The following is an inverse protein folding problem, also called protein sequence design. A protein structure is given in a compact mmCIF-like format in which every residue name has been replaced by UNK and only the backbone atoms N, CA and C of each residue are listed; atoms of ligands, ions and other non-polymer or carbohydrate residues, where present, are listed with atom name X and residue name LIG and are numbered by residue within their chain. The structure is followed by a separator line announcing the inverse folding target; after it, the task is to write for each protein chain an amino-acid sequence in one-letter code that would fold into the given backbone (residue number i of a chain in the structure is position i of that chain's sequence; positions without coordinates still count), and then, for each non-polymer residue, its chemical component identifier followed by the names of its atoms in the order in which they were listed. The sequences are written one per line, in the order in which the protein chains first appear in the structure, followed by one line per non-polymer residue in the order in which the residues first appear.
data_IF_362669670442
#
_entry.id   IF_362669670442
#
_cell.length_a   1.000
_cell.length_b   1.000
_cell.length_c   1.000
_cell.angle_alpha   90.00
_cell.angle_beta   90.00
_cell.angle_gamma   90.00
#
_symmetry.space_group_name_H-M   'P 1'
#
loop_
_entity.id
_entity.type
_entity.pdbx_description
1 polymer ?
#
# COMPACT_ATOMS: atom_id res chain seq x y z
N UNK A 1 10.57 5.69 1.12
CA UNK A 1 11.06 6.84 0.69
C UNK A 1 12.45 7.15 1.26
N UNK A 2 13.21 6.59 2.15
CA UNK A 2 14.34 7.57 2.10
C UNK A 2 15.80 6.50 1.43
N UNK A 3 14.98 5.06 1.24
CA UNK A 3 16.34 4.16 0.51
C UNK A 3 16.37 4.33 -1.11
N UNK A 4 15.17 4.65 -1.60
CA UNK A 4 15.49 4.81 -3.01
C UNK A 4 15.66 6.65 -3.48
N UNK A 5 15.41 7.42 -2.64
CA UNK A 5 16.05 8.55 -2.76
C UNK A 5 17.83 8.21 -2.50
N UNK A 6 18.08 8.15 -1.09
CA UNK A 6 19.34 7.43 -1.43
C UNK A 6 20.18 6.99 -2.04
N UNK A 7 19.68 5.85 -2.88
CA UNK A 7 20.02 4.98 -3.85
C UNK A 7 20.14 6.15 -5.15
N UNK A 8 19.28 6.93 -5.30
CA UNK A 8 19.97 7.83 -6.86
C UNK A 8 20.90 9.29 -6.47
N UNK A 9 20.83 9.72 -4.98
CA UNK A 9 21.87 10.15 -4.54
C UNK A 9 23.39 9.72 -4.30
N UNK A 10 23.37 8.55 -3.94
CA UNK A 10 24.37 7.64 -4.18
C UNK A 10 25.15 7.18 -5.06
N UNK A 11 24.35 7.37 -6.31
CA UNK A 11 24.47 6.77 -7.69
C UNK A 11 25.08 8.16 -8.63
N UNK A 12 25.16 8.89 -7.82
CA UNK A 12 25.41 10.47 -8.16
C UNK A 12 27.15 10.65 -7.73
N UNK A 13 28.42 9.81 -7.95
CA UNK A 13 29.53 10.26 -6.85
C UNK A 13 29.54 11.10 -6.92
N UNK A 14 30.27 11.86 -5.79
CA UNK A 14 30.96 13.29 -5.17
C UNK A 14 31.74 14.15 -6.61
N UNK A 15 31.33 14.11 -7.29
CA UNK A 15 31.99 15.38 -8.09
C UNK A 15 31.12 16.25 -9.07
N UNK A 16 30.39 17.65 -8.68
CA UNK A 16 29.49 18.64 -9.41
C UNK A 16 28.10 18.79 -8.67
N UNK A 17 28.39 20.43 -8.27
CA UNK A 17 26.65 20.76 -7.70
C UNK A 17 25.40 19.96 -8.71
N UNK A 18 24.93 19.17 -8.10
CA UNK A 18 24.04 18.46 -7.91
C UNK A 18 23.01 18.89 -8.76
N UNK A 19 22.70 19.32 -10.00
CA UNK A 19 22.02 19.37 -10.88
C UNK A 19 20.62 18.50 -10.62
N UNK A 20 19.03 18.40 -10.74
CA UNK A 20 18.20 17.38 -10.99
C UNK A 20 18.07 16.54 -12.03
N UNK A 21 18.48 15.47 -11.92
CA UNK A 21 18.49 14.64 -13.25
C UNK A 21 17.52 15.00 -14.14
N UNK A 22 17.69 14.89 -15.66
CA UNK A 22 17.13 15.34 -16.74
C UNK A 22 15.77 14.15 -16.60
N UNK A 23 15.70 13.29 -16.42
CA UNK A 23 14.72 12.04 -16.66
C UNK A 23 14.31 11.40 -15.60
N UNK A 24 13.13 11.41 -15.38
CA UNK A 24 12.43 10.73 -14.44
C UNK A 24 11.18 9.62 -14.79
N UNK A 25 11.49 9.02 -14.05
CA UNK A 25 10.47 7.45 -14.19
C UNK A 25 10.05 7.32 -12.29
N UNK A 26 8.76 7.70 -12.68
CA UNK A 26 8.31 7.66 -11.04
C UNK A 26 6.72 7.05 -11.35
N UNK A 27 7.06 5.29 -10.34
CA UNK A 27 5.68 4.49 -10.77
C UNK A 27 5.64 4.41 -9.16
N UNK A 28 4.46 3.30 -9.37
CA UNK A 28 3.78 2.41 -7.98
C UNK A 28 1.99 3.09 -7.54
N UNK A 29 2.16 3.87 -6.05
CA UNK A 29 0.51 4.18 -5.63
C UNK A 29 0.40 5.87 -6.80
N UNK A 30 -0.78 5.29 -7.62
CA UNK A 30 -1.17 6.49 -8.50
C UNK A 30 -1.23 7.76 -8.15
N UNK A 31 -1.92 8.16 -6.65
CA UNK A 31 -2.06 9.08 -6.06
C UNK A 31 -0.66 9.98 -5.40
N UNK A 32 0.04 9.28 -5.01
CA UNK A 32 2.02 9.57 -4.84
C UNK A 32 2.48 10.11 -6.17
N UNK A 33 2.46 9.27 -6.80
CA UNK A 33 3.07 9.11 -8.57
C UNK A 33 2.64 10.43 -8.70
N UNK A 34 1.58 10.91 -8.72
CA UNK A 34 0.96 11.96 -9.25
C UNK A 34 1.49 13.22 -8.25
N UNK A 35 1.41 13.36 -6.95
CA UNK A 35 2.13 14.30 -6.24
C UNK A 35 3.83 14.41 -6.52
N UNK A 36 4.03 13.33 -6.37
CA UNK A 36 5.81 13.41 -6.97
C UNK A 36 6.02 14.33 -8.16
N UNK A 37 5.30 13.98 -9.59
CA UNK A 37 5.62 14.42 -10.55
C UNK A 37 5.37 16.05 -10.59
N UNK A 38 3.98 16.39 -9.89
CA UNK A 38 4.25 17.77 -9.57
C UNK A 38 5.10 18.15 -9.04
N UNK A 39 5.78 17.67 -8.01
CA UNK A 39 6.81 18.18 -6.94
C UNK A 39 8.28 18.41 -7.99
N UNK A 40 8.39 17.10 -8.40
CA UNK A 40 9.73 17.29 -9.86
C UNK A 40 9.43 18.21 -10.87
N UNK A 41 8.27 18.43 -11.38
CA UNK A 41 8.05 19.57 -11.97
C UNK A 41 8.16 21.12 -11.75
N UNK A 42 7.54 21.52 -10.23
CA UNK A 42 8.25 22.77 -9.58
C UNK A 42 9.45 22.79 -9.10
N UNK A 43 10.17 21.55 -9.29
CA UNK A 43 11.77 21.40 -9.17
C UNK A 43 12.69 22.02 -10.33
N UNK A 44 12.08 21.43 -11.12
CA UNK A 44 12.77 21.54 -13.07
C UNK A 44 12.58 23.22 -12.74
N UNK A 45 11.03 23.60 -12.67
CA UNK A 45 10.65 25.20 -13.18
C UNK A 45 11.75 26.24 -11.67
N UNK A 46 11.69 25.58 -10.93
CA UNK A 46 13.18 26.29 -10.34
C UNK A 46 14.52 26.56 -10.55
N UNK A 47 14.77 25.04 -11.45
CA UNK A 47 16.02 25.42 -12.07
C UNK A 47 16.37 26.07 -13.44
N UNK A 48 15.31 25.66 -13.97
CA UNK A 48 15.35 26.00 -15.54
C UNK A 48 14.58 27.29 -16.44
N UNK A 49 13.92 27.78 -15.18
CA UNK A 49 13.10 28.93 -15.17
C UNK A 49 11.69 28.08 -15.94
N UNK A 50 11.45 29.25 -16.69
CA UNK A 50 9.89 29.25 -17.49
C UNK A 50 10.03 27.70 -18.63
N UNK A 51 9.48 26.99 -18.33
CA UNK A 51 9.13 25.88 -19.18
C UNK A 51 7.62 25.56 -20.31
N UNK A 52 8.05 25.26 -21.05
CA UNK A 52 6.21 24.50 -21.61
C UNK A 52 6.40 23.05 -21.33
N UNK A 53 4.85 23.03 -21.13
CA UNK A 53 5.11 21.19 -20.15
C UNK A 53 4.01 20.75 -21.65
N UNK A 54 4.49 19.83 -22.37
CA UNK A 54 4.02 18.84 -22.97
C UNK A 54 3.65 17.81 -22.04
N UNK A 55 2.00 17.11 -22.09
CA UNK A 55 1.60 16.10 -21.84
C UNK A 55 1.07 15.12 -22.72
N UNK A 56 1.71 13.52 -22.57
CA UNK A 56 1.43 12.94 -23.75
C UNK A 56 0.64 11.90 -22.79
N UNK A 57 -0.65 11.74 -22.88
CA UNK A 57 -1.73 10.41 -22.16
C UNK A 57 -1.46 9.19 -22.75
N UNK A 58 -0.52 8.07 -22.55
CA UNK A 58 -1.02 6.93 -22.67
C UNK A 58 -2.38 5.75 -22.43
N UNK A 59 -3.62 5.81 -22.95
CA UNK A 59 -4.71 5.76 -22.72
C UNK A 59 -5.07 4.39 -23.53
N UNK A 60 -4.45 4.09 -24.84
CA UNK A 60 -4.84 2.58 -25.64
C UNK A 60 -3.69 1.47 -25.59
N UNK A 61 -3.53 0.52 -25.38
CA UNK A 61 -2.77 -0.74 -25.37
C UNK A 61 -2.75 -1.30 -26.92
N UNK A 62 -3.68 -0.80 -28.27
CA UNK A 62 -3.69 -0.96 -29.80
C UNK A 62 -1.83 -0.95 -29.99
N UNK A 63 -1.70 -2.12 -30.75
CA UNK A 63 -0.02 -1.30 -31.84
C UNK A 63 0.04 0.08 -32.40
N UNK A 64 -1.33 0.32 -32.88
CA UNK A 64 -0.84 1.87 -33.55
C UNK A 64 -0.91 2.57 -32.68
N UNK A 65 -2.01 2.48 -31.81
CA UNK A 65 -1.27 3.76 -30.47
C UNK A 65 -0.20 3.38 -29.93
N UNK A 66 0.05 2.77 -29.53
CA UNK A 66 1.75 2.94 -29.17
C UNK A 66 2.68 3.01 -30.45
N UNK A 67 2.43 2.57 -31.35
CA UNK A 67 3.42 3.33 -32.12
C UNK A 67 3.29 5.35 -32.30
N UNK A 68 2.08 5.72 -31.96
CA UNK A 68 1.69 6.77 -32.35
C UNK A 68 2.27 7.34 -31.28
N UNK A 69 2.37 7.03 -29.48
CA UNK A 69 2.79 7.58 -28.35
C UNK A 69 4.14 7.40 -28.84
N UNK A 70 4.90 6.78 -28.97
CA UNK A 70 6.82 6.25 -29.03
C UNK A 70 6.95 7.54 -30.21
N UNK A 71 6.06 7.77 -31.60
CA UNK A 71 6.16 8.82 -32.23
C UNK A 71 6.42 10.02 -31.85
N UNK A 72 5.60 10.33 -30.89
CA UNK A 72 5.11 11.57 -30.06
C UNK A 72 6.06 12.11 -29.09
N UNK A 73 6.21 10.48 -28.43
CA UNK A 73 7.81 11.04 -27.43
C UNK A 73 8.72 11.87 -28.00
N UNK A 74 8.90 10.98 -29.21
CA UNK A 74 10.36 11.00 -30.11
C UNK A 74 10.73 12.49 -30.75
N UNK A 75 9.12 12.92 -31.13
CA UNK A 75 9.06 14.16 -31.99
C UNK A 75 8.98 15.27 -30.44
N UNK A 76 8.58 14.74 -29.76
CA UNK A 76 8.65 15.96 -28.46
C UNK A 76 10.06 16.52 -28.30
N UNK A 77 10.61 15.49 -27.64
CA UNK A 77 12.10 15.72 -27.40
C UNK A 77 13.27 16.11 -28.94
N UNK A 78 12.85 15.89 -29.85
CA UNK A 78 13.50 16.88 -30.79
C UNK A 78 13.28 18.05 -30.83
N UNK A 79 11.81 18.48 -30.77
CA UNK A 79 11.02 19.34 -31.20
C UNK A 79 11.22 20.93 -30.16
N UNK A 80 11.81 21.88 -30.18
CA UNK A 80 11.86 22.84 -29.93
C UNK A 80 11.12 24.04 -30.05
N UNK A 81 10.20 24.61 -28.68
CA UNK A 81 9.44 26.05 -28.85
C UNK A 81 9.73 26.82 -29.64
N UNK A 82 9.23 27.49 -30.34
CA UNK A 82 9.11 28.63 -31.48
C UNK A 82 10.21 29.77 -30.57
N UNK A 83 9.84 30.31 -29.44
CA UNK A 83 10.68 31.12 -28.50
C UNK A 83 11.97 30.32 -27.45
N UNK A 84 12.54 29.54 -28.16
CA UNK A 84 13.44 28.50 -27.39
C UNK A 84 13.43 28.60 -26.05
N UNK A 85 12.39 28.14 -25.17
CA UNK A 85 12.45 28.32 -23.67
C UNK A 85 12.14 26.87 -23.25
N UNK A 86 12.47 26.39 -22.55
CA UNK A 86 12.84 24.84 -21.39
C UNK A 86 11.14 24.11 -22.02
N UNK A 87 12.15 22.95 -21.86
CA UNK A 87 10.56 22.13 -22.53
C UNK A 87 10.97 20.98 -21.46
N UNK A 88 9.28 20.45 -20.90
CA UNK A 88 9.34 18.97 -19.66
C UNK A 88 8.19 18.61 -20.59
N UNK A 89 8.94 17.05 -20.89
CA UNK A 89 7.77 15.75 -21.36
C UNK A 89 7.44 15.12 -20.56
N UNK A 90 6.03 15.14 -20.12
CA UNK A 90 4.85 14.50 -19.30
C UNK A 90 4.55 13.53 -20.24
N UNK A 91 5.25 11.99 -20.50
CA UNK A 91 4.52 10.90 -20.62
C UNK A 91 3.62 10.30 -19.32
N UNK A 92 2.56 10.24 -19.28
CA UNK A 92 1.39 9.37 -18.27
C UNK A 92 1.20 8.10 -18.52
N UNK A 93 0.83 7.07 -17.88
CA UNK A 93 0.41 5.39 -18.08
C UNK A 93 1.92 5.28 -19.23
N UNK A 94 2.79 5.02 -18.57
CA UNK A 94 3.71 4.32 -19.17
C UNK A 94 3.74 3.64 -19.27
N UNK A 95 3.09 2.54 -18.40
CA UNK A 95 3.23 1.10 -18.25
C UNK A 95 2.43 0.58 -19.74
N UNK A 96 1.36 1.02 -20.26
CA UNK A 96 0.67 0.99 -21.54
C UNK A 96 1.93 0.55 -22.62
N UNK A 97 3.09 1.60 -22.45
CA UNK A 97 4.23 1.28 -23.36
C UNK A 97 4.71 -0.23 -23.48
N UNK A 98 4.68 -0.25 -21.91
CA UNK A 98 5.48 -1.51 -21.55
C UNK A 98 5.01 -2.50 -21.48
N UNK A 99 3.59 -2.87 -22.29
CA UNK A 99 2.57 -4.07 -22.53
C UNK A 99 2.89 -4.94 -21.20
N UNK A 100 2.51 -4.84 -20.50
CA UNK A 100 2.49 -5.33 -19.08
C UNK A 100 1.19 -6.29 -19.60
N UNK A 101 1.08 -7.55 -19.21
CA UNK A 101 -0.43 -8.21 -18.89
C UNK A 101 -0.30 -8.24 -17.29
N UNK A 102 -1.57 -7.36 -16.97
CA UNK A 102 -1.44 -7.52 -15.79
C UNK A 102 -2.46 -9.18 -15.70
N UNK A 103 -1.00 -10.26 -15.23
CA UNK A 103 -1.43 -11.47 -14.61
C UNK A 103 -2.57 -11.46 -13.70
N UNK A 104 -3.51 -11.59 -13.92
CA UNK A 104 -5.25 -12.22 -13.00
C UNK A 104 -4.73 -13.23 -12.26
N UNK A 105 -4.17 -13.26 -11.31
CA UNK A 105 -3.44 -14.28 -10.32
C UNK A 105 -4.96 -14.70 -9.87
N UNK A 106 -5.95 -15.18 -10.87
CA UNK A 106 -7.34 -15.75 -10.49
C UNK A 106 -8.36 -16.56 -11.34
N UNK A 107 -7.94 -18.13 -11.91
CA UNK A 107 -8.84 -18.68 -12.01
C UNK A 107 -9.74 -18.46 -13.54
N UNK A 108 -8.90 -19.23 -14.41
CA UNK A 108 -10.17 -19.83 -15.60
C UNK A 108 -9.23 -20.15 -16.42
N UNK A 109 -8.42 -21.62 -16.85
CA UNK A 109 -8.03 -22.17 -17.69
C UNK A 109 -9.20 -22.64 -18.69
N UNK A 110 -9.95 -22.11 -19.49
CA UNK A 110 -10.74 -22.45 -20.59
C UNK A 110 -11.18 -21.77 -21.87
N UNK A 111 -10.63 -21.13 -22.81
CA UNK A 111 -10.70 -21.17 -24.35
C UNK A 111 -9.62 -21.08 -24.95
N UNK A 112 -9.61 -22.23 -25.55
CA UNK A 112 -8.71 -22.36 -27.02
C UNK A 112 -9.43 -22.05 -28.22
N UNK A 113 -8.56 -21.02 -28.65
CA UNK A 113 -8.53 -20.29 -29.79
C UNK A 113 -7.85 -18.86 -30.21
N UNK A 114 -6.92 -19.16 -31.21
CA UNK A 114 -6.54 -18.12 -31.82
C UNK A 114 -4.84 -17.43 -31.37
N UNK A 115 -4.33 -18.84 -31.54
CA UNK A 115 -2.76 -18.74 -31.18
C UNK A 115 -1.48 -18.23 -32.07
N UNK A 116 -2.27 -17.54 -33.43
CA UNK A 116 -1.50 -16.98 -34.08
C UNK A 116 -1.39 -15.22 -34.00
N UNK A 117 -2.20 -14.62 -33.53
CA UNK A 117 -1.79 -13.07 -32.88
C UNK A 117 -1.25 -12.52 -31.94
N UNK A 118 -0.69 -13.52 -31.00
CA UNK A 118 -0.23 -13.43 -30.00
C UNK A 118 0.92 -12.54 -30.29
N UNK A 119 1.86 -13.32 -30.87
CA UNK A 119 3.37 -13.49 -31.18
C UNK A 119 3.81 -12.49 -32.24
N UNK A 120 3.19 -11.82 -32.92
CA UNK A 120 3.06 -11.00 -33.98
C UNK A 120 2.93 -9.59 -33.26
N UNK A 121 2.40 -9.11 -32.14
CA UNK A 121 2.23 -7.34 -31.12
C UNK A 121 3.32 -7.84 -30.29
N UNK A 122 4.09 -8.89 -29.90
CA UNK A 122 5.29 -8.72 -28.85
C UNK A 122 6.07 -8.48 -29.65
N UNK A 123 6.60 -8.50 -31.22
CA UNK A 123 7.92 -8.46 -31.42
C UNK A 123 8.04 -6.93 -32.39
N UNK A 124 6.81 -6.17 -32.28
CA UNK A 124 6.09 -4.98 -32.63
C UNK A 124 6.90 -3.96 -31.38
N UNK A 125 6.05 -4.34 -30.60
CA UNK A 125 6.06 -3.44 -29.34
C UNK A 125 7.53 -2.94 -29.11
N UNK A 126 8.06 -4.39 -28.76
CA UNK A 126 9.93 -4.66 -28.73
C UNK A 126 10.93 -3.34 -29.79
N UNK A 127 10.66 -3.34 -30.87
CA UNK A 127 11.46 -2.64 -31.76
C UNK A 127 10.94 -0.84 -31.76
N UNK A 128 10.14 -0.65 -31.37
CA UNK A 128 9.40 0.35 -31.04
C UNK A 128 10.27 1.22 -29.91
N UNK A 129 10.14 0.60 -28.58
CA UNK A 129 10.59 0.41 -27.57
C UNK A 129 12.46 0.92 -27.25
N UNK A 130 12.94 -0.26 -28.52
CA UNK A 130 14.37 -0.41 -28.72
C UNK A 130 14.70 0.85 -29.22
N UNK A 131 13.76 1.77 -30.25
CA UNK A 131 14.06 2.95 -30.93
C UNK A 131 14.48 4.32 -29.89
N UNK A 132 13.22 4.07 -29.01
CA UNK A 132 13.20 5.05 -28.30
C UNK A 132 14.02 5.16 -27.17
N UNK A 133 14.66 3.71 -26.78
CA UNK A 133 15.76 3.67 -25.68
C UNK A 133 17.16 4.20 -26.56
N UNK A 134 17.00 4.16 -28.10
CA UNK A 134 18.31 4.65 -29.01
C UNK A 134 17.78 6.71 -28.82
N UNK A 135 16.76 6.65 -29.37
CA UNK A 135 16.46 8.06 -29.38
C UNK A 135 16.83 8.92 -27.87
N UNK A 136 16.48 8.59 -26.48
CA UNK A 136 16.59 8.74 -25.29
C UNK A 136 18.42 8.72 -25.05
N UNK A 137 19.18 7.90 -24.98
CA UNK A 137 20.40 7.98 -25.37
C UNK A 137 21.29 8.66 -26.06
N UNK A 138 20.78 9.19 -27.42
CA UNK A 138 21.23 10.34 -27.83
C UNK A 138 20.93 11.73 -28.16
N UNK A 139 19.86 11.82 -26.69
CA UNK A 139 18.92 13.31 -26.65
C UNK A 139 20.46 14.46 -25.62
N UNK A 140 20.45 15.56 -26.00
CA UNK A 140 21.50 16.09 -25.12
C UNK A 140 20.49 17.20 -24.35
N UNK A 141 20.39 16.87 -23.06
CA UNK A 141 19.33 17.47 -22.16
C UNK A 141 19.37 18.82 -21.40
N UNK A 142 20.71 19.63 -22.02
CA UNK A 142 20.63 20.53 -21.58
C UNK A 142 21.43 21.78 -22.77
N UNK A 143 21.25 20.89 -24.14
CA UNK A 143 21.66 21.78 -25.33
C UNK A 143 21.21 21.50 -26.92
N UNK A 144 20.28 22.72 -27.36
CA UNK A 144 20.50 24.21 -27.34
C UNK A 144 19.63 24.30 -25.98
N UNK A 145 18.58 23.66 -25.27
CA UNK A 145 17.91 24.50 -24.63
C UNK A 145 17.60 23.16 -23.48
N UNK A 146 17.28 23.71 -22.56
CA UNK A 146 16.97 22.48 -21.44
C UNK A 146 15.73 21.68 -22.14
N UNK A 147 15.94 20.52 -21.93
CA UNK A 147 14.37 19.53 -22.00
C UNK A 147 14.60 18.48 -20.67
N UNK A 148 13.39 18.00 -20.01
CA UNK A 148 12.96 17.56 -19.06
C UNK A 148 12.08 16.16 -19.47
N UNK A 149 12.44 14.95 -19.42
CA UNK A 149 11.55 14.24 -19.28
C UNK A 149 10.90 13.10 -17.48
N UNK A 150 9.57 13.13 -17.69
CA UNK A 150 8.56 13.25 -16.66
C UNK A 150 8.04 11.39 -17.50
N UNK A 151 8.20 10.44 -16.87
CA UNK A 151 7.46 9.50 -17.03
C UNK A 151 6.96 8.79 -15.86
N UNK A 152 5.09 8.30 -15.57
CA UNK A 152 4.28 8.26 -14.68
C UNK A 152 3.99 6.96 -15.01
N UNK A 153 3.66 5.95 -14.22
CA UNK A 153 3.09 4.51 -14.04
C UNK A 153 2.70 3.86 -12.74
N UNK A 154 1.83 3.47 -12.98
CA UNK A 154 1.02 2.21 -12.47
C UNK A 154 2.01 0.72 -11.28
N UNK A 155 2.61 0.58 -12.52
CA UNK A 155 4.00 -0.78 -12.33
C UNK A 155 4.33 -0.74 -13.79
N UNK A 156 5.52 -1.49 -13.45
CA UNK A 156 6.71 -1.29 -14.14
C UNK A 156 7.58 -2.55 -13.90
N UNK A 157 8.41 -2.87 -14.92
CA UNK A 157 8.68 -4.41 -15.16
C UNK A 157 10.40 -3.81 -15.09
N UNK A 158 10.89 -3.83 -14.26
CA UNK A 158 12.41 -3.36 -14.20
C UNK A 158 13.37 -3.85 -15.11
N UNK A 159 13.06 -5.56 -15.64
CA UNK A 159 13.78 -6.39 -16.38
C UNK A 159 14.14 -5.79 -17.73
N UNK A 160 12.78 -5.04 -18.21
CA UNK A 160 12.85 -4.53 -19.78
C UNK A 160 14.32 -3.68 -19.80
N UNK A 161 14.59 -3.80 -21.28
CA UNK A 161 15.70 -2.75 -21.73
C UNK A 161 15.42 -1.30 -21.87
N UNK A 162 14.30 -0.70 -21.99
CA UNK A 162 14.24 0.45 -21.40
C UNK A 162 14.14 0.85 -20.18
N UNK A 163 13.88 0.27 -19.26
CA UNK A 163 13.99 0.72 -17.48
C UNK A 163 15.27 0.38 -17.39
N UNK A 164 16.37 -0.33 -17.94
CA UNK A 164 17.47 -0.20 -17.82
C UNK A 164 17.97 1.20 -18.11
N UNK A 165 17.75 1.64 -19.55
CA UNK A 165 18.04 2.80 -20.32
C UNK A 165 17.83 4.08 -19.27
N UNK A 166 16.67 4.32 -18.98
CA UNK A 166 16.60 5.10 -17.82
C UNK A 166 16.40 5.14 -16.73
N UNK A 167 17.11 3.87 -16.26
CA UNK A 167 18.07 4.06 -14.79
C UNK A 167 19.44 4.96 -15.10
N UNK A 168 20.05 4.86 -16.44
CA UNK A 168 21.47 5.01 -16.97
C UNK A 168 21.37 6.66 -16.94
N UNK A 169 20.59 7.09 -17.76
CA UNK A 169 20.26 8.55 -18.02
C UNK A 169 19.38 9.59 -16.94
N UNK A 170 18.93 8.81 -15.96
CA UNK A 170 18.06 9.66 -15.32
C UNK A 170 18.20 9.06 -13.88
N UNK A 171 16.48 8.71 -13.13
CA UNK A 171 16.31 8.37 -12.01
C UNK A 171 15.13 7.71 -12.32
N UNK A 172 14.92 6.36 -11.35
CA UNK A 172 13.51 5.75 -11.39
C UNK A 172 13.15 5.18 -10.24
N UNK A 173 11.91 5.68 -9.99
CA UNK A 173 11.57 5.87 -8.40
C UNK A 173 10.41 5.17 -8.19
N UNK A 174 10.36 4.27 -7.37
CA UNK A 174 9.07 3.69 -7.21
C UNK A 174 8.84 3.97 -5.66
N UNK A 175 7.23 3.86 -5.84
CA UNK A 175 6.50 4.55 -4.51
C UNK A 175 6.05 3.43 -4.49
N UNK A 176 5.74 2.63 -3.09
CA UNK A 176 4.85 1.63 -3.22
C UNK A 176 3.76 1.64 -2.62
N UNK A 177 2.84 1.26 -3.29
CA UNK A 177 1.10 1.19 -2.97
C UNK A 177 1.03 1.17 -1.45
N UNK A 178 0.46 2.60 -0.76
CA UNK A 178 -0.06 2.16 0.50
C UNK A 178 -1.53 1.27 0.54
N UNK A 179 -0.77 -0.43 1.06
CA UNK A 179 -1.50 -1.47 1.27
C UNK A 179 -1.74 -2.41 2.02
N UNK A 180 -2.40 -2.96 3.09
CA UNK A 180 -2.60 -3.69 4.00
C UNK A 180 -1.77 -4.89 4.16
N UNK A 181 -1.06 -5.32 2.98
CA UNK A 181 -0.65 -6.31 2.52
C UNK A 181 1.02 -5.92 2.67
N UNK A 182 1.55 -4.23 2.39
CA UNK A 182 3.32 -4.42 2.80
C UNK A 182 3.31 -4.51 4.01
N UNK A 183 4.23 -4.82 4.76
CA UNK A 183 4.78 -5.53 6.18
C UNK A 183 5.06 -3.85 6.66
N UNK A 184 5.52 -2.76 6.14
CA UNK A 184 5.36 -2.01 6.87
C UNK A 184 4.51 -0.29 6.69
N UNK A 185 3.14 -0.75 5.97
CA UNK A 185 2.74 0.62 5.22
C UNK A 185 2.42 1.76 6.09
N UNK A 186 2.10 0.75 7.51
CA UNK A 186 1.73 1.91 8.74
C UNK A 186 2.51 3.14 9.01
N UNK A 187 3.95 2.54 8.93
CA UNK A 187 5.20 3.53 8.69
C UNK A 187 5.12 4.24 7.94
N UNK A 188 5.38 3.85 6.42
CA UNK A 188 4.87 4.51 5.08
C UNK A 188 4.10 5.65 5.12
N UNK A 189 2.43 4.82 5.79
CA UNK A 189 1.61 5.96 6.32
C UNK A 189 1.70 7.31 7.23
N UNK A 190 2.53 6.71 8.03
CA UNK A 190 2.89 7.70 9.63
C UNK A 190 3.83 9.12 8.73
N UNK A 191 4.77 8.71 7.94
CA UNK A 191 5.66 9.66 7.12
C UNK A 191 5.38 10.29 6.56
N UNK A 192 3.99 9.68 5.54
CA UNK A 192 3.21 10.45 4.44
C UNK A 192 2.81 11.96 5.16
N UNK A 193 2.05 10.92 6.69
CA UNK A 193 0.90 11.71 7.22
C UNK A 193 1.57 13.34 7.79
N UNK A 194 2.76 12.83 8.54
CA UNK A 194 3.38 14.06 9.25
C UNK A 194 3.60 14.60 7.84
N UNK A 195 4.34 14.76 6.58
CA UNK A 195 4.65 15.53 6.12
C UNK A 195 3.73 15.89 5.26
N UNK A 196 2.27 15.65 5.38
CA UNK A 196 0.92 15.70 4.62
C UNK A 196 0.69 17.20 5.59
N UNK A 197 0.32 17.10 6.92
CA UNK A 197 0.61 18.12 7.96
C UNK A 197 1.76 19.37 7.86
N UNK A 198 2.92 19.18 7.68
CA UNK A 198 4.07 19.65 7.84
C UNK A 198 4.35 20.80 6.45
N UNK A 199 3.51 20.40 5.26
CA UNK A 199 3.36 20.89 4.32
C UNK A 199 2.41 22.07 4.34
N UNK A 200 1.40 22.03 5.12
CA UNK A 200 0.23 23.24 5.78
C UNK A 200 0.51 23.78 7.35
N UNK A 201 1.81 23.42 7.88
CA UNK A 201 2.24 24.52 8.65
C UNK A 201 1.71 23.99 10.07
N UNK A 202 0.77 22.68 10.08
CA UNK A 202 1.13 21.86 11.18
C UNK A 202 1.19 20.86 11.81
N UNK A 203 1.20 20.44 13.01
CA UNK A 203 2.03 19.05 13.63
C UNK A 203 0.78 18.42 14.02
N UNK A 204 0.76 16.94 13.98
CA UNK A 204 0.22 15.63 14.47
C UNK A 204 0.66 14.99 15.62
N UNK A 205 -0.09 14.97 16.40
CA UNK A 205 0.52 14.01 17.34
C UNK A 205 0.67 12.70 17.24
N UNK A 206 1.29 11.75 17.70
CA UNK A 206 1.86 10.22 17.43
C UNK A 206 0.15 9.61 17.38
N UNK A 207 -0.52 9.87 18.46
CA UNK A 207 -1.64 9.31 18.88
C UNK A 207 -3.01 9.63 17.73
N UNK A 208 -2.97 10.87 17.49
CA UNK A 208 -3.81 11.26 16.37
C UNK A 208 -3.54 10.69 15.30
N UNK A 209 -2.12 9.91 14.90
CA UNK A 209 -1.90 9.93 13.56
C UNK A 209 -2.12 8.51 13.41
N UNK A 210 -2.44 7.49 14.83
CA UNK A 210 -2.48 6.54 15.12
C UNK A 210 -4.25 6.27 14.84
N UNK A 211 -5.14 6.89 15.21
CA UNK A 211 -6.31 7.27 15.09
C UNK A 211 -6.92 7.77 13.75
N UNK A 212 -5.83 8.30 12.87
CA UNK A 212 -6.27 8.85 11.74
C UNK A 212 -6.48 7.47 10.44
N UNK A 213 -5.02 7.19 10.59
CA UNK A 213 -4.81 5.75 9.77
C UNK A 213 -5.58 4.90 10.38
N UNK A 214 -6.34 4.55 11.74
CA UNK A 214 -7.21 3.67 11.57
C UNK A 214 -8.56 3.64 11.51
N UNK A 215 -9.05 5.15 11.12
CA UNK A 215 -10.00 5.39 10.71
C UNK A 215 -10.10 5.26 9.05
N UNK A 216 -9.35 5.80 8.49
CA UNK A 216 -9.36 5.87 7.28
C UNK A 216 -8.37 4.94 5.95
N UNK A 217 -7.59 4.21 6.70
CA UNK A 217 -7.00 2.75 6.31
C UNK A 217 -5.75 3.20 5.02
N UNK A 218 -5.04 2.37 4.52
CA UNK A 218 -4.16 2.67 3.74
C UNK A 218 -4.04 2.96 2.59
N UNK A 219 -4.97 4.49 2.28
CA UNK A 219 -5.06 4.82 0.78
C UNK A 219 -5.00 6.01 1.23
N UNK A 220 -4.21 6.55 0.60
CA UNK A 220 -2.52 7.85 0.51
C UNK A 220 -3.53 9.60 0.41
N UNK A 221 -4.31 9.12 -0.49
CA UNK A 221 -5.80 10.38 -1.12
C UNK A 221 -6.65 10.45 -0.36
N UNK A 222 -6.95 9.64 0.69
CA UNK A 222 -8.48 9.98 1.57
C UNK A 222 -7.61 10.02 2.76
N UNK A 223 -6.20 10.18 3.19
CA UNK A 223 -4.94 10.38 4.35
C UNK A 223 -5.03 11.89 3.74
N UNK A 224 -4.65 12.22 2.86
CA UNK A 224 -4.25 13.32 2.79
C UNK A 224 -5.49 14.64 2.19
N UNK A 225 -6.61 14.03 2.18
CA UNK A 225 -7.67 15.00 2.21
C UNK A 225 -8.04 15.06 3.43
N UNK A 226 -8.16 14.08 4.49
CA UNK A 226 -8.34 13.90 6.04
C UNK A 226 -7.30 15.00 6.35
N UNK A 227 -5.93 14.82 5.92
CA UNK A 227 -5.02 16.09 6.43
C UNK A 227 -5.16 17.31 6.10
N UNK A 228 -5.99 17.63 4.74
CA UNK A 228 -6.25 19.17 4.67
C UNK A 228 -7.66 19.16 5.47
N UNK A 229 -8.89 18.66 5.59
CA UNK A 229 -9.75 18.87 6.11
C UNK A 229 -9.44 19.27 8.09
N UNK A 230 -8.60 18.30 8.50
CA UNK A 230 -8.30 18.56 9.86
C UNK A 230 -7.20 19.98 10.26
N UNK A 231 -6.50 20.20 8.97
CA UNK A 231 -5.66 21.26 8.58
C UNK A 231 -6.67 22.71 8.96
N UNK A 232 -7.81 22.88 8.10
CA UNK A 232 -8.81 24.24 8.09
C UNK A 232 -9.92 23.63 9.12
N UNK A 233 -10.29 22.62 9.81
CA UNK A 233 -10.82 22.68 11.20
C UNK A 233 -10.12 23.07 12.24
N UNK A 234 -8.97 22.74 12.40
CA UNK A 234 -7.85 23.29 13.65
C UNK A 234 -7.93 24.87 13.36
N UNK A 235 -8.22 25.46 12.14
CA UNK A 235 -7.76 26.93 12.22
C UNK A 235 -6.39 27.18 12.33
N UNK A 236 -5.80 28.30 13.35
CA UNK A 236 -5.26 28.25 13.96
C UNK A 236 -4.20 27.94 15.02
N UNK A 237 -4.87 26.55 15.53
CA UNK A 237 -3.93 26.09 16.23
C UNK A 237 -2.99 25.31 15.58
N UNK A 238 -1.65 25.12 16.22
CA UNK A 238 -0.62 24.35 15.38
C UNK A 238 -0.31 23.16 15.57
N UNK A 239 -1.01 22.18 16.32
CA UNK A 239 -1.48 20.94 16.46
C UNK A 239 -2.55 20.29 16.56
N UNK A 240 -2.72 19.02 15.46
CA UNK A 240 -3.62 18.32 15.55
C UNK A 240 -4.27 17.20 16.72
N UNK A 241 -4.81 16.79 17.63
CA UNK A 241 -5.12 16.12 18.47
C UNK A 241 -6.17 14.79 17.96
N UNK A 242 -6.10 14.00 19.00
CA UNK A 242 -7.05 12.61 18.62
C UNK A 242 -8.52 12.77 18.91
N UNK A 243 -8.74 13.91 20.26
CA UNK A 243 -10.41 14.53 19.44
C UNK A 243 -10.80 15.15 18.30
N UNK A 244 -9.97 16.35 17.64
CA UNK A 244 -9.96 16.67 16.26
C UNK A 244 -10.06 15.70 15.10
N UNK A 245 -8.87 14.61 14.89
CA UNK A 245 -9.02 13.40 14.55
C UNK A 245 -10.80 12.43 14.57
N UNK A 246 -11.34 12.24 15.61
CA UNK A 246 -12.35 11.99 15.91
C UNK A 246 -13.54 12.79 15.69
N UNK A 247 -13.81 13.92 15.74
CA UNK A 247 -14.59 14.86 15.52
C UNK A 247 -14.81 15.04 14.00
N UNK A 248 -13.87 15.33 13.54
CA UNK A 248 -13.67 15.50 11.83
C UNK A 248 -13.56 14.77 10.81
N UNK A 249 -12.99 13.23 11.03
CA UNK A 249 -12.93 12.43 10.24
C UNK A 249 -13.84 11.24 10.27
N UNK A 250 -14.92 10.62 9.43
CA UNK A 250 -15.42 9.78 9.32
C UNK A 250 -14.93 8.76 9.80
N UNK A 251 -15.61 7.27 10.30
CA UNK A 251 -15.42 5.76 10.19
C UNK A 251 -15.29 5.44 9.14
N UNK A 252 -14.34 5.27 8.00
CA UNK A 252 -14.57 4.66 6.69
C UNK A 252 -14.15 3.64 6.88
N UNK A 253 -14.40 3.08 5.03
CA UNK A 253 -14.69 1.44 5.35
C UNK A 253 -13.66 0.14 6.05
N UNK A 254 -12.35 1.00 5.68
CA UNK A 254 -11.45 0.21 6.40
C UNK A 254 -11.57 0.20 7.99
N UNK A 255 -11.61 1.49 8.67
CA UNK A 255 -12.17 1.16 9.50
C UNK A 255 -13.13 0.31 10.38
N UNK A 256 -14.39 0.35 9.78
CA UNK A 256 -15.50 -0.86 9.90
C UNK A 256 -14.99 -2.19 10.09
N UNK A 257 -14.20 -2.47 9.03
CA UNK A 257 -13.70 -4.01 8.85
C UNK A 257 -12.00 -3.93 9.93
N UNK A 258 -11.77 -2.99 10.99
CA UNK A 258 -10.93 -3.07 11.95
C UNK A 258 -11.69 -3.49 13.03
N UNK A 259 -13.02 -2.32 13.00
CA UNK A 259 -14.23 -2.76 14.07
C UNK A 259 -14.75 -4.05 14.23
N UNK A 260 -14.99 -4.26 13.07
CA UNK A 260 -15.30 -5.97 13.20
C UNK A 260 -14.37 -6.68 13.93
N UNK A 261 -13.04 -6.67 13.58
CA UNK A 261 -12.24 -7.56 13.92
C UNK A 261 -11.67 -7.49 15.37
N UNK A 262 -11.95 -5.91 16.19
CA UNK A 262 -11.67 -5.49 17.14
C UNK A 262 -13.06 -5.42 18.06
N UNK A 263 -13.98 -5.84 17.72
CA UNK A 263 -15.14 -6.39 18.46
C UNK A 263 -14.87 -7.89 18.70
N UNK A 264 -14.88 -8.53 17.91
CA UNK A 264 -14.49 -10.22 17.76
C UNK A 264 -12.81 -10.40 18.91
N UNK A 265 -11.94 -9.19 18.77
CA UNK A 265 -10.91 -9.35 19.65
C UNK A 265 -11.65 -8.84 21.21
N UNK A 266 -12.28 -8.22 21.43
CA UNK A 266 -12.97 -7.72 22.67
C UNK A 266 -13.93 -9.11 23.04
N UNK A 267 -14.15 -9.64 22.34
CA UNK A 267 -15.26 -10.85 22.59
C UNK A 267 -16.82 -10.34 22.83
N UNK A 268 -16.97 -9.36 22.04
CA UNK A 268 -18.33 -8.63 22.60
C UNK A 268 -19.22 -8.90 20.69
N UNK A 269 -20.12 -9.89 21.24
CA UNK A 269 -20.59 -10.69 20.30
C UNK A 269 -22.03 -9.59 19.46
N UNK A 270 -22.85 -8.59 20.72
CA UNK A 270 -23.66 -7.43 19.54
C UNK A 270 -23.24 -6.82 19.02
N UNK A 271 -21.85 -6.07 19.38
CA UNK A 271 -20.72 -5.49 18.31
C UNK A 271 -20.52 -5.94 16.90
N UNK A 272 -19.91 -7.39 17.32
CA UNK A 272 -19.21 -8.09 16.42
C UNK A 272 -20.84 -8.58 15.35
N UNK A 273 -22.06 -8.33 15.15
CA UNK A 273 -22.34 -8.88 14.65
C UNK A 273 -23.53 -7.43 14.36
N UNK A 274 -23.37 -6.66 14.40
CA UNK A 274 -23.75 -5.16 14.15
C UNK A 274 -22.87 -4.72 13.13
N UNK A 275 -21.72 -4.78 12.89
CA UNK A 275 -20.60 -4.16 11.91
C UNK A 275 -20.41 -5.45 11.22
N UNK A 276 -20.76 -6.95 11.14
CA UNK A 276 -21.05 -7.93 10.39
C UNK A 276 -21.98 -7.59 9.12
N UNK A 277 -23.80 -6.66 10.04
CA UNK A 277 -23.91 -6.70 8.91
C UNK A 277 -24.36 -5.43 8.26
N UNK A 278 -23.44 -4.61 8.84
CA UNK A 278 -22.42 -2.77 8.21
C UNK A 278 -22.05 -3.57 7.16
N UNK A 279 -20.70 -4.26 7.28
CA UNK A 279 -20.21 -4.75 6.12
C UNK A 279 -20.81 -5.42 4.81
N UNK A 280 -21.52 -6.84 4.95
CA UNK A 280 -22.23 -7.07 4.61
C UNK A 280 -23.32 -6.47 3.17
N UNK A 281 -24.14 -5.24 4.06
CA UNK A 281 -24.72 -4.50 3.29
C UNK A 281 -23.93 -3.69 2.40
N UNK A 282 -22.69 -3.04 2.92
CA UNK A 282 -21.99 -2.11 1.45
C UNK A 282 -21.08 -3.14 1.02
N UNK A 283 -20.81 -4.61 0.85
CA UNK A 283 -20.72 -5.54 -0.24
C UNK A 283 -21.92 -5.85 -1.12
N UNK A 284 -22.81 -5.43 -1.05
CA UNK A 284 -23.81 -5.80 -1.80
C UNK A 284 -24.16 -4.46 -2.67
N UNK A 285 -23.42 -3.23 -2.48
CA UNK A 285 -23.30 -1.67 -2.96
C UNK A 285 -22.18 -1.38 -3.62
N UNK A 286 -21.07 -2.21 -3.57
CA UNK A 286 -19.77 -1.48 -3.95
C UNK A 286 -19.07 -2.85 -4.91
N UNK A 287 -19.43 -2.87 -5.84
CA UNK A 287 -18.17 -3.78 -6.64
C UNK A 287 -16.51 -3.81 -6.27
N UNK A 288 -15.89 -4.46 -5.42
CA UNK A 288 -14.28 -4.43 -5.31
C UNK A 288 -14.17 -5.44 -4.00
N UNK A 289 -15.55 -5.55 -2.86
CA UNK A 289 -15.37 -6.20 -1.91
C UNK A 289 -15.65 -7.51 -2.01
N UNK A 290 -15.51 -8.77 -1.37
CA UNK A 290 -15.62 -9.75 -1.50
C UNK A 290 -15.85 -10.19 0.03
N UNK A 291 -16.85 -11.63 -0.14
CA UNK A 291 -16.84 -12.11 1.32
C UNK A 291 -15.87 -12.86 1.65
N UNK A 292 -15.10 -13.56 1.26
CA UNK A 292 -13.03 -13.74 1.45
C UNK A 292 -11.95 -12.95 1.67
N UNK A 293 -12.40 -11.54 1.36
CA UNK A 293 -11.65 -10.69 1.97
C UNK A 293 -11.90 -10.33 3.13
N UNK A 294 -13.65 -10.43 3.67
CA UNK A 294 -13.55 -10.18 5.21
C UNK A 294 -12.72 -11.18 5.81
N UNK A 295 -13.16 -12.86 5.14
CA UNK A 295 -12.97 -13.84 6.19
C UNK A 295 -11.16 -13.68 6.26
N UNK A 296 -10.38 -13.32 5.41
CA UNK A 296 -9.42 -13.29 5.90
C UNK A 296 -9.13 -12.63 6.72
N UNK A 297 -9.41 -10.93 6.97
CA UNK A 297 -9.54 -10.20 8.07
C UNK A 297 -9.87 -10.55 9.30
N UNK A 298 -10.89 -11.40 9.53
CA UNK A 298 -10.93 -12.53 10.53
C UNK A 298 -9.73 -13.62 10.98
N UNK A 299 -9.66 -13.86 10.32
CA UNK A 299 -8.16 -14.88 10.09
C UNK A 299 -6.98 -14.06 10.37
N UNK A 300 -6.58 -13.28 10.09
CA UNK A 300 -5.78 -12.68 10.20
C UNK A 300 -5.82 -11.90 11.46
N UNK A 301 -6.48 -11.35 11.79
CA UNK A 301 -7.33 -10.70 13.49
C UNK A 301 -6.92 -12.19 14.51
N UNK A 302 -7.44 -13.00 14.64
CA UNK A 302 -7.33 -14.62 15.25
C UNK A 302 -5.67 -14.59 15.15
N UNK A 303 -5.02 -15.10 13.94
CA UNK A 303 -3.52 -15.65 13.91
C UNK A 303 -2.67 -14.61 14.63
N UNK A 304 -2.73 -13.27 14.60
CA UNK A 304 -2.32 -12.09 14.98
C UNK A 304 -2.21 -12.08 16.49
N UNK A 305 -3.76 -12.34 17.41
CA UNK A 305 -4.02 -12.73 18.56
C UNK A 305 -3.39 -13.72 19.34
N UNK A 306 -3.15 -14.50 18.52
CA UNK A 306 -2.34 -15.97 18.52
C UNK A 306 -1.13 -15.77 18.61
N UNK A 307 -0.48 -15.20 17.90
CA UNK A 307 1.23 -14.36 18.07
C UNK A 307 1.37 -13.92 19.40
N UNK A 308 0.54 -12.65 19.59
CA UNK A 308 0.71 -11.83 21.07
C UNK A 308 0.67 -12.80 22.17
N UNK A 309 0.09 -14.20 22.02
CA UNK A 309 -0.26 -15.16 23.21
C UNK A 309 0.74 -15.52 23.21
N UNK A 310 1.73 -15.94 22.36
CA UNK A 310 3.36 -17.00 22.28
C UNK A 310 3.98 -15.47 22.97
N UNK A 311 4.29 -14.45 22.73
CA UNK A 311 5.01 -13.08 22.85
C UNK A 311 4.35 -13.42 24.75
N UNK A 312 3.08 -13.44 25.44
CA UNK A 312 2.88 -13.17 26.79
C UNK A 312 3.27 -14.41 27.40
N UNK A 313 3.23 -15.59 26.51
CA UNK A 313 3.42 -17.21 27.33
C UNK A 313 4.92 -17.39 27.65
N UNK A 314 5.54 -16.43 26.77
CA UNK A 314 7.15 -16.34 26.86
C UNK A 314 7.37 -15.43 28.09
N UNK A 315 6.41 -14.39 28.41
CA UNK A 315 6.91 -13.28 29.09
C UNK A 315 8.28 -12.32 28.43
N UNK A 316 7.29 -12.32 27.37
CA UNK A 316 8.61 -11.26 26.48
C UNK A 316 7.60 -9.74 26.94
N UNK A 317 6.79 -10.03 27.07
CA UNK A 317 5.42 -8.57 26.62
C UNK A 317 4.84 -8.76 27.92
N UNK A 318 4.25 -7.67 28.39
CA UNK A 318 3.22 -7.72 29.75
C UNK A 318 1.75 -6.82 29.14
N UNK A 319 0.28 -7.50 29.13
CA UNK A 319 -0.52 -6.23 28.79
C UNK A 319 -0.71 -5.07 29.19
N UNK A 320 0.08 -4.78 30.47
CA UNK A 320 0.22 -3.74 31.07
C UNK A 320 0.85 -2.68 30.90
N UNK A 321 1.93 -2.93 30.14
CA UNK A 321 2.65 -1.76 29.23
C UNK A 321 1.93 -0.87 28.28
N UNK A 322 2.34 0.50 28.53
CA UNK A 322 2.22 1.11 27.65
C UNK A 322 2.67 0.80 25.71
N UNK A 323 1.99 1.32 25.34
CA UNK A 323 2.92 1.22 23.65
C UNK A 323 4.21 1.51 23.59
N UNK A 324 4.44 2.47 24.11
CA UNK A 324 6.21 3.04 23.72
C UNK A 324 6.87 1.94 24.80
N UNK A 325 6.54 1.73 25.76
CA UNK A 325 6.88 0.90 26.36
C UNK A 325 6.88 -0.90 25.59
N UNK A 326 6.48 -1.52 24.93
CA UNK A 326 6.11 -2.44 24.50
C UNK A 326 6.64 -2.44 22.74
N UNK A 327 6.83 -1.11 22.75
CA UNK A 327 7.58 -1.05 21.02
C UNK A 327 9.03 -0.92 21.16
N UNK A 328 9.31 -0.17 22.83
CA UNK A 328 11.12 -0.63 22.93
C UNK A 328 11.61 -2.15 23.64
N UNK A 329 10.17 -2.77 24.01
CA UNK A 329 10.67 -3.81 24.66
C UNK A 329 10.64 -5.03 23.46
N UNK A 330 9.78 -4.77 22.43
CA UNK A 330 10.57 -5.76 21.54
C UNK A 330 11.22 -5.46 20.47
N UNK A 331 12.15 -4.51 20.52
CA UNK A 331 13.60 -4.73 19.96
C UNK A 331 14.92 -5.23 20.83
N UNK A 332 14.49 -6.16 22.14
CA UNK A 332 15.26 -6.49 22.92
C UNK A 332 15.00 -7.90 22.95
N UNK A 333 14.13 -8.43 22.21
CA UNK A 333 13.36 -10.43 21.81
C UNK A 333 14.78 -10.67 20.93
N UNK A 334 15.08 -11.81 21.43
CA UNK A 334 15.86 -12.69 20.13
C UNK A 334 14.74 -12.82 18.92
N UNK A 335 15.58 -12.50 17.88
CA UNK A 335 15.01 -13.07 16.70
C UNK A 335 15.10 -14.24 16.19
N UNK A 336 16.01 -14.93 16.66
CA UNK A 336 16.73 -16.24 16.07
C UNK A 336 15.76 -17.25 16.81
N UNK A 337 14.44 -17.09 17.63
CA UNK A 337 13.84 -17.79 17.99
C UNK A 337 12.36 -18.12 17.28
N UNK A 338 11.93 -17.19 16.29
CA UNK A 338 10.65 -16.81 15.68
C UNK A 338 11.37 -17.34 13.90
N UNK A 339 10.51 -18.10 12.88
CA UNK A 339 10.31 -18.89 11.85
C UNK A 339 11.06 -17.51 11.07
N UNK A 340 11.18 -17.52 10.04
CA UNK A 340 11.67 -16.35 8.92
C UNK A 340 10.61 -15.97 8.01
N UNK A 341 9.86 -16.52 8.36
CA UNK A 341 7.85 -16.57 7.47
C UNK A 341 7.64 -15.53 8.04
N UNK A 342 7.59 -14.20 7.76
CA UNK A 342 6.99 -12.44 7.72
C UNK A 342 5.05 -13.14 8.33
N UNK A 343 4.73 -13.96 7.97
CA UNK A 343 3.07 -14.37 8.16
C UNK A 343 3.21 -14.92 10.06
N UNK A 344 4.00 -15.69 10.51
CA UNK A 344 3.86 -16.77 11.61
C UNK A 344 4.96 -15.41 12.50
N UNK A 345 5.96 -14.65 12.06
CA UNK A 345 7.24 -13.86 12.84
C UNK A 345 6.10 -12.56 13.61
N UNK A 346 6.17 -12.53 14.63
CA UNK A 346 5.65 -11.21 15.13
C UNK A 346 6.41 -10.13 15.27
N UNK A 347 7.73 -10.62 15.53
CA UNK A 347 8.53 -9.13 14.94
C UNK A 347 8.61 -8.45 13.83
N UNK A 348 8.09 -9.25 13.01
CA UNK A 348 8.02 -8.27 11.60
C UNK A 348 6.89 -8.01 11.18
N UNK A 349 5.81 -8.24 12.22
CA UNK A 349 4.54 -7.24 12.23
C UNK A 349 4.83 -5.84 12.66
N UNK A 350 3.98 -4.91 12.06
CA UNK A 350 3.48 -3.25 12.82
C UNK A 350 3.27 -3.48 14.24
N UNK A 351 4.39 -2.84 15.04
CA UNK A 351 4.47 -2.87 16.58
C UNK A 351 2.98 -2.44 16.93
N UNK A 352 1.85 -1.71 16.59
CA UNK A 352 0.97 -1.00 16.85
C UNK A 352 -0.50 -2.16 16.66
N UNK A 353 0.11 -3.06 15.40
CA UNK A 353 -1.10 -3.92 15.58
C UNK A 353 -1.40 -5.27 16.08
N UNK A 354 0.10 -5.61 16.43
CA UNK A 354 0.68 -6.84 16.91
C UNK A 354 0.29 -6.36 18.78
N UNK A 355 0.72 -4.78 19.08
CA UNK A 355 -0.33 -4.27 20.65
C UNK A 355 -1.32 -4.41 20.77
N UNK A 356 -2.20 -4.00 19.94
CA UNK A 356 -3.61 -4.13 20.06
C UNK A 356 -3.71 -5.45 19.61
N UNK A 357 -3.29 -6.54 19.14
CA UNK A 357 -3.52 -8.06 19.23
C UNK A 357 -3.26 -8.50 20.64
N UNK A 358 -2.55 -8.37 21.24
CA UNK A 358 -1.86 -8.43 22.74
C UNK A 358 -2.94 -8.12 23.50
N UNK A 359 -3.54 -7.01 23.51
CA UNK A 359 -4.93 -6.46 24.61
C UNK A 359 -5.68 -7.60 23.97
N UNK A 360 -6.15 -7.73 22.74
CA UNK A 360 -7.37 -8.96 22.41
C UNK A 360 -6.36 -10.34 22.87
N UNK A 361 -5.78 -10.37 23.10
CA UNK A 361 -5.55 -11.65 23.25
C UNK A 361 -6.11 -12.59 24.95
N UNK A 362 -6.07 -11.63 26.01
CA UNK A 362 -5.99 -11.65 26.90
C UNK A 362 -7.43 -12.36 26.95
N UNK A 363 -8.65 -12.31 26.31
CA UNK A 363 -9.58 -12.23 25.95
C UNK A 363 -10.00 -13.84 26.05
N UNK A 364 -9.08 -14.36 24.96
CA UNK A 364 -9.32 -16.20 24.44
C UNK A 364 -7.99 -17.08 25.07
N UNK A 365 -7.67 -17.94 25.19
CA UNK A 365 -6.85 -18.95 25.40
C UNK A 365 -6.06 -19.24 24.24
N UNK A 366 -5.29 -20.02 24.17
CA UNK A 366 -4.74 -19.97 23.04
C UNK A 366 -5.31 -21.65 21.97
N UNK A 367 -5.86 -22.06 23.04
CA UNK A 367 -6.43 -23.77 22.10
C UNK A 367 -8.27 -22.61 21.78
N UNK A 368 -8.46 -21.87 22.42
CA UNK A 368 -10.20 -21.26 21.59
C UNK A 368 -9.47 -20.54 20.62
N UNK A 369 -8.18 -20.08 20.53
CA UNK A 369 -7.90 -18.98 19.08
C UNK A 369 -7.56 -20.05 17.93
N UNK A 370 -6.90 -21.36 18.56
CA UNK A 370 -6.64 -22.24 17.28
C UNK A 370 -7.94 -23.13 16.96
N UNK A 371 -9.01 -23.35 17.89
CA UNK A 371 -9.88 -23.63 17.43
C UNK A 371 -11.37 -22.44 16.41
N UNK A 372 -11.03 -21.42 17.26
CA UNK A 372 -11.31 -20.15 16.17
C UNK A 372 -10.82 -20.48 14.25
N UNK A 373 -9.16 -20.44 14.42
CA UNK A 373 -8.73 -20.78 12.76
C UNK A 373 -9.42 -21.95 12.32
N UNK A 374 -9.74 -23.16 13.04
CA UNK A 374 -10.15 -23.89 12.62
C UNK A 374 -12.16 -23.77 11.95
N UNK A 375 -12.82 -23.18 12.41
CA UNK A 375 -14.17 -22.32 12.41
C UNK A 375 -13.49 -21.82 10.73
N UNK A 376 -13.20 -20.89 11.16
CA UNK A 376 -13.16 -19.99 9.90
C UNK A 376 -12.61 -20.72 8.68
N UNK A 377 -11.43 -21.68 9.01
CA UNK A 377 -11.12 -22.89 7.73
C UNK A 377 -12.80 -23.45 7.26
N UNK A 378 -13.18 -23.83 8.23
CA UNK A 378 -14.50 -24.74 7.71
C UNK A 378 -15.55 -23.79 6.94
N UNK A 379 -15.48 -22.92 7.45
CA UNK A 379 -16.12 -21.51 6.92
C UNK A 379 -15.81 -21.41 5.68
N UNK A 380 -14.29 -21.31 5.32
CA UNK A 380 -13.83 -20.44 3.61
C UNK A 380 -14.46 -21.63 2.69
N UNK A 381 -14.42 -23.11 3.43
CA UNK A 381 -14.60 -24.36 2.48
C UNK A 381 -16.35 -24.16 2.30
N UNK A 382 -17.01 -23.54 3.25
CA UNK A 382 -18.34 -23.68 2.84
C UNK A 382 -19.09 -22.62 1.81
N UNK A 383 -18.03 -21.69 2.17
CA UNK A 383 -18.55 -20.35 1.14
C UNK A 383 -18.03 -20.70 -0.19
N UNK A 384 -16.89 -21.49 -0.46
CA UNK A 384 -16.56 -21.59 -1.67
C UNK A 384 -17.24 -23.05 -2.39
N UNK A 385 -17.69 -23.81 -1.79
CA UNK A 385 -18.30 -24.88 -2.37
C UNK A 385 -19.74 -24.69 -2.56
N UNK A 386 -20.46 -24.45 -1.95
CA UNK A 386 -22.18 -24.55 -2.06
C UNK A 386 -22.57 -22.88 -2.08
N UNK A 387 -23.44 -23.03 -2.70
CA UNK A 387 -24.89 -22.30 -3.08
C UNK A 387 -25.49 -21.45 -1.57
N UNK A 388 -24.89 -21.04 -0.73
CA UNK A 388 -25.26 -21.02 1.03
C UNK A 388 -25.64 -19.32 0.84
N UNK A 389 -26.46 -19.09 1.73
CA UNK A 389 -26.29 -17.46 2.45
C UNK A 389 -24.95 -17.18 3.15
N UNK A 390 -24.36 -16.39 2.78
CA UNK A 390 -23.18 -16.08 2.91
C UNK A 390 -23.20 -15.40 4.36
N UNK A 391 -24.20 -14.45 4.57
CA UNK A 391 -24.66 -13.65 5.73
C UNK A 391 -25.01 -15.01 6.73
N UNK A 392 -25.19 -15.36 6.83
CA UNK A 392 -25.66 -17.22 7.55
C UNK A 392 -24.43 -17.97 7.93
N UNK A 393 -23.60 -17.96 6.93
CA UNK A 393 -22.49 -18.83 7.43
C UNK A 393 -21.67 -17.99 8.33
N UNK A 394 -20.96 -16.96 7.71
CA UNK A 394 -20.38 -16.26 8.51
C UNK A 394 -20.68 -15.62 9.79
N UNK A 395 -22.10 -14.87 10.09
CA UNK A 395 -22.59 -14.97 11.96
C UNK A 395 -22.77 -16.35 12.43
N UNK A 396 -23.35 -17.67 11.97
CA UNK A 396 -22.59 -19.06 12.39
C UNK A 396 -21.30 -19.41 12.75
N UNK A 397 -20.80 -18.63 12.08
CA UNK A 397 -18.92 -19.26 12.60
C UNK A 397 -18.69 -18.02 13.42
N UNK A 398 -18.83 -17.03 13.14
CA UNK A 398 -18.73 -15.81 14.73
C UNK A 398 -19.44 -15.92 15.99
N UNK A 399 -20.69 -16.94 16.18
CA UNK A 399 -21.13 -17.12 17.45
C UNK A 399 -20.73 -18.23 17.76
N UNK A 400 -20.01 -19.48 16.75
CA UNK A 400 -19.28 -20.43 17.48
C UNK A 400 -18.20 -19.57 17.88
N UNK A 401 -17.30 -19.03 17.55
CA UNK A 401 -16.20 -18.40 18.03
C UNK A 401 -16.24 -17.95 19.28
N UNK A 402 -17.01 -17.10 19.39
CA UNK A 402 -17.46 -16.15 20.33
C UNK A 402 -17.39 -17.09 21.46
N UNK A 403 -18.87 -18.14 21.46
CA UNK A 403 -19.47 -18.88 21.91
C UNK A 403 -18.60 -20.13 22.45
N UNK A 404 -17.21 -20.32 22.46
CA UNK A 404 -15.83 -21.21 23.00
C UNK A 404 -16.02 -21.15 23.92
N UNK A 405 -17.03 -21.48 25.08
CA UNK A 405 -16.67 -21.81 26.62
C UNK A 405 -15.17 -21.65 27.08
N UNK A 406 -14.82 -20.85 27.96
CA UNK A 406 -13.15 -21.06 28.58
C UNK A 406 -13.69 -22.30 29.32
N UNK A 407 -13.12 -23.57 28.54
CA UNK A 407 -12.94 -24.89 29.46
C UNK A 407 -11.99 -24.68 30.49
N UNK A 408 -12.51 -24.36 31.34
CA UNK A 408 -11.65 -24.95 33.10
C UNK A 408 -10.63 -25.90 33.08
N UNK A 409 -9.72 -25.36 33.43
CA UNK A 409 -7.97 -26.82 33.09
C UNK A 409 -8.62 -27.09 34.39
N UNK A 410 -9.10 -28.51 34.81
CA UNK A 410 -9.25 -28.96 35.90
C UNK A 410 -7.66 -29.15 36.48
N UNK A 411 -7.34 -28.57 37.72
CA UNK A 411 -6.09 -28.60 37.95
C UNK A 411 -5.50 -30.05 38.26
N UNK A 412 -4.60 -30.89 37.61
CA UNK A 412 -4.32 -31.85 37.24
C UNK A 412 -4.37 -32.34 39.28
N UNK A 413 -5.04 -33.45 39.99
CA UNK A 413 -4.85 -33.80 41.02
C UNK A 413 -3.51 -34.28 41.09
N UNK A 414 -2.78 -33.96 41.80
CA UNK A 414 -1.79 -34.46 41.87
C UNK A 414 -2.11 -36.22 43.27
N UNK A 415 -1.40 -36.80 42.09
CA UNK A 415 -0.87 -38.26 42.77
C UNK A 415 -0.13 -38.46 43.54
N UNK A 416 -0.53 -38.16 44.69
CA UNK A 416 0.63 -38.40 46.17
C UNK A 416 0.70 -40.12 45.60
N UNK A 417 1.39 -40.44 45.81
CA UNK A 417 2.24 -41.40 46.26
C UNK A 417 3.99 -40.89 47.24
#
# INVERSE_FOLDING_TARGET
MNQARKRCEDTMGATRRSKTPPVFLVYGDPYLVRTRAQELLDLWKKEIGECEVEIIECESKSSTAISGYVSRIMSSLQTYGLFACAKVVWVRNFEVLLGGDRGTRGGDSNSIEGAEGIAGHKNVHAKELEALAKALHGTEWDNPVPIRLLLTAESVDRRRAIVKVLEQIGCVEEIPLLSPNLPDWETIATEFIRRAFALRDKQISEAAIIELITRVGPNAAALDNEAEKLSLYVGEAPEVTVDDVRTVCPTGHYAKAFALADALGERNLPEVLKHLKEELYEMERESGYSELGLLYGLVSKIRQMLLAQGLLERGYVNPRMSYLQFKAQLKHIPVDIWPEDERINPLKMHSFVLYRAMIHAQNYTKEELIQALTLLLDCSFRLVSSTVDVAAVLQETIIKIIGIEKRNTIPARGIKN
#
